data_IF_514585941496
#
_entry.id   IF_514585941496
#
_cell.length_a   1.000
_cell.length_b   1.000
_cell.length_c   1.000
_cell.angle_alpha   90.00
_cell.angle_beta   90.00
_cell.angle_gamma   90.00
#
_symmetry.space_group_name_H-M   'P 1'
#
loop_
_entity.id
_entity.type
_entity.pdbx_description
1 polymer ?
#
# COMPACT_ATOMS: atom_id res chain seq x y z
N UNK A 1 13.36 -21.58 -4.19
CA UNK A 1 12.99 -19.57 -4.03
C UNK A 1 12.42 -18.89 -4.64
N UNK A 2 11.03 -18.34 -4.56
CA UNK A 2 10.38 -17.90 -5.87
C UNK A 2 10.36 -16.90 -5.67
N UNK A 3 10.75 -16.04 -6.97
CA UNK A 3 10.47 -14.08 -7.03
C UNK A 3 8.95 -14.02 -7.55
N UNK A 4 8.43 -12.99 -6.86
CA UNK A 4 7.52 -12.48 -7.29
C UNK A 4 7.33 -11.00 -7.29
N UNK A 5 6.79 -10.40 -8.25
CA UNK A 5 6.53 -9.09 -8.21
C UNK A 5 5.52 -8.77 -7.32
N UNK A 6 5.61 -7.20 -7.32
CA UNK A 6 5.09 -6.28 -6.38
C UNK A 6 2.98 -6.43 -6.02
N UNK A 7 2.77 -6.57 -5.31
CA UNK A 7 0.81 -6.55 -5.30
C UNK A 7 0.04 -5.51 -6.48
N UNK A 8 -0.62 -6.66 -6.92
CA UNK A 8 -1.43 -5.58 -7.75
C UNK A 8 -2.51 -4.36 -6.82
N UNK A 9 -2.88 -4.75 -5.77
CA UNK A 9 -4.15 -4.01 -4.91
C UNK A 9 -3.26 -4.60 -3.69
N UNK A 10 -3.40 -3.79 -2.53
CA UNK A 10 -2.92 -3.77 -1.39
C UNK A 10 -3.42 -2.58 -0.85
N UNK A 11 -3.17 -2.72 0.85
CA UNK A 11 -3.86 -1.70 1.76
C UNK A 11 -2.38 -1.54 3.02
N UNK A 12 -1.72 -0.24 3.12
CA UNK A 12 -1.21 -0.16 4.65
C UNK A 12 -2.31 0.37 5.35
N UNK A 13 -1.85 -0.20 6.77
CA UNK A 13 -2.87 0.22 7.90
C UNK A 13 -2.19 -0.03 9.52
N UNK A 14 -2.52 1.16 9.83
CA UNK A 14 -1.60 1.11 11.38
C UNK A 14 -3.10 1.25 12.19
N UNK A 15 -2.80 1.02 13.79
CA UNK A 15 -3.47 0.84 14.60
C UNK A 15 -2.75 1.91 15.67
N UNK A 16 -3.62 2.56 16.56
CA UNK A 16 -2.99 3.84 17.09
C UNK A 16 -3.44 3.23 19.05
N UNK A 17 -4.23 1.98 19.19
CA UNK A 17 -4.72 1.36 19.80
C UNK A 17 -4.63 -0.07 20.20
N UNK A 18 -3.60 -0.37 20.29
CA UNK A 18 -3.10 -1.87 20.14
C UNK A 18 -3.49 -3.00 19.40
N UNK A 19 -3.99 -2.92 18.53
CA UNK A 19 -4.71 -3.54 17.40
C UNK A 19 -6.45 -3.90 17.46
N UNK A 20 -7.02 -2.89 18.35
CA UNK A 20 -8.45 -3.46 18.56
C UNK A 20 -8.39 -2.08 17.19
N UNK A 21 -8.38 -1.13 16.35
CA UNK A 21 -9.38 -0.46 15.64
C UNK A 21 -7.71 -0.23 14.36
N UNK A 22 -8.32 -0.45 12.94
CA UNK A 22 -7.51 0.17 12.02
C UNK A 22 -8.01 0.77 11.02
N UNK A 23 -6.53 1.92 10.80
CA UNK A 23 -7.30 3.21 9.87
C UNK A 23 -5.81 2.54 8.68
N UNK A 24 -6.26 3.31 7.45
CA UNK A 24 -5.16 3.21 6.44
C UNK A 24 -4.47 4.26 6.51
N UNK A 25 -3.01 4.32 6.28
CA UNK A 25 -1.70 5.06 5.54
C UNK A 25 -2.00 4.74 4.39
N UNK A 26 -1.90 4.19 3.42
CA UNK A 26 -2.00 4.44 2.08
C UNK A 26 -2.43 3.23 1.15
N UNK A 27 -3.41 3.60 0.45
CA UNK A 27 -3.48 2.60 -0.90
C UNK A 27 -3.29 2.29 -2.17
N UNK A 28 -3.12 1.04 -2.05
CA UNK A 28 -2.17 0.82 -3.53
C UNK A 28 -2.69 0.17 -4.40
N UNK A 29 -2.87 0.24 -5.58
CA UNK A 29 -3.25 -0.21 -6.97
C UNK A 29 -2.61 0.18 -8.43
N UNK A 30 -3.21 -1.33 -8.60
CA UNK A 30 -2.31 -1.64 -10.14
C UNK A 30 -3.15 0.17 -11.38
N UNK A 31 -4.63 0.38 -11.22
CA UNK A 31 -5.24 0.75 -11.90
C UNK A 31 -5.66 2.30 -11.08
N UNK A 32 -5.86 3.49 -11.38
CA UNK A 32 -6.63 4.75 -11.16
C UNK A 32 -8.01 4.23 -10.30
N UNK A 33 -8.33 3.54 -11.51
CA UNK A 33 -9.97 2.94 -11.71
C UNK A 33 -10.71 1.50 -9.95
N UNK A 34 -9.19 0.47 -9.77
CA UNK A 34 -9.36 0.15 -8.86
C UNK A 34 -9.41 0.96 -7.54
N UNK A 35 -8.60 1.99 -7.46
CA UNK A 35 -8.38 3.16 -6.38
C UNK A 35 -9.85 3.45 -6.00
N UNK A 36 -10.48 3.77 -7.23
CA UNK A 36 -11.36 4.43 -6.81
C UNK A 36 -12.78 3.00 -6.41
N UNK A 37 -12.68 2.31 -7.10
CA UNK A 37 -13.86 0.83 -7.18
C UNK A 37 -13.38 0.88 -6.01
N UNK A 38 -12.84 0.09 -5.17
CA UNK A 38 -12.36 -0.97 -3.93
C UNK A 38 -12.28 0.06 -2.84
N UNK A 39 -11.42 1.70 -2.87
CA UNK A 39 -11.15 2.33 -1.68
C UNK A 39 -11.47 3.99 -1.89
N UNK A 40 -12.78 4.04 -3.24
CA UNK A 40 -13.68 5.05 -3.04
C UNK A 40 -13.08 6.07 -3.84
N UNK A 41 -13.69 7.23 -4.27
CA UNK A 41 -13.37 8.22 -5.44
C UNK A 41 -12.47 9.28 -4.88
N UNK A 42 -12.42 9.06 -3.14
CA UNK A 42 -11.59 10.49 -2.83
C UNK A 42 -10.19 10.07 -2.49
N UNK A 43 -10.26 8.95 -2.62
CA UNK A 43 -8.94 8.66 -2.57
C UNK A 43 -7.57 8.67 -3.80
N UNK A 44 -8.22 8.73 -4.50
CA UNK A 44 -7.22 9.32 -6.19
C UNK A 44 -7.10 10.73 -6.17
N UNK A 45 -7.14 11.64 -4.70
CA UNK A 45 -6.79 13.09 -4.55
C UNK A 45 -5.40 13.05 -4.22
N UNK A 46 -4.79 14.51 -4.54
CA UNK A 46 -3.61 15.34 -4.05
C UNK A 46 -4.21 15.54 -2.53
N UNK A 47 -3.02 15.07 -1.90
CA UNK A 47 -2.83 15.21 -0.46
C UNK A 47 -3.05 16.88 0.07
N UNK A 48 -4.41 17.25 0.44
CA UNK A 48 -4.66 18.32 0.96
C UNK A 48 -4.72 18.88 2.60
N UNK A 49 -4.67 17.60 3.20
CA UNK A 49 -4.48 17.50 4.58
C UNK A 49 -3.50 16.41 5.19
N UNK A 50 -3.15 16.89 6.40
CA UNK A 50 -2.18 15.90 7.35
C UNK A 50 -3.03 14.41 7.49
N UNK A 51 -3.81 14.25 7.46
CA UNK A 51 -4.71 12.89 7.47
C UNK A 51 -5.11 12.35 6.48
N UNK A 52 -4.92 13.17 5.02
CA UNK A 52 -5.66 12.70 3.58
C UNK A 52 -5.27 11.02 3.45
N UNK A 53 -6.10 10.22 3.15
CA UNK A 53 -5.66 8.75 3.13
C UNK A 53 -5.80 8.54 1.49
N UNK A 54 -4.54 8.53 0.44
CA UNK A 54 -4.40 8.62 -0.67
C UNK A 54 -4.45 6.83 -1.48
N UNK A 55 -4.68 6.93 -2.58
CA UNK A 55 -4.38 5.63 -3.43
C UNK A 55 -3.20 6.01 -4.60
N UNK A 56 -2.13 4.96 -4.43
CA UNK A 56 -0.99 5.49 -5.61
C UNK A 56 -1.20 4.38 -6.21
N UNK A 57 -0.57 4.44 -7.76
CA UNK A 57 -0.32 3.07 -8.63
C UNK A 57 1.09 3.08 -9.06
N UNK A 58 1.72 4.01 -8.09
CA UNK A 58 3.40 3.70 -9.18
C UNK A 58 4.04 2.52 -8.48
N UNK A 59 3.29 1.81 -7.35
CA UNK A 59 4.26 0.76 -6.90
C UNK A 59 3.64 -0.59 -6.94
N UNK A 60 2.39 -0.38 -7.90
CA UNK A 60 1.73 -1.84 -7.84
C UNK A 60 1.85 -2.19 -9.41
N UNK A 61 2.63 -1.39 -10.34
CA UNK A 61 3.19 -2.13 -11.55
C UNK A 61 3.75 -3.34 -11.50
N UNK A 62 3.46 -4.07 -12.47
CA UNK A 62 4.24 -5.32 -12.59
C UNK A 62 5.86 -5.41 -12.90
N UNK A 63 6.27 -4.28 -13.30
CA UNK A 63 7.95 -4.29 -13.27
C UNK A 63 7.87 -3.34 -12.25
N UNK A 64 9.73 -3.68 -11.27
CA UNK A 64 10.14 -5.18 -11.90
C UNK A 64 9.57 -6.00 -11.36
N UNK A 65 9.67 -7.00 -12.22
CA UNK A 65 9.22 -8.86 -11.36
C UNK A 65 9.78 -9.57 -10.47
N UNK A 66 10.72 -8.93 -10.36
CA UNK A 66 12.04 -9.24 -9.21
C UNK A 66 12.12 -8.10 -8.06
N UNK A 67 12.78 -8.15 -6.91
CA UNK A 67 13.29 -7.36 -5.92
C UNK A 67 12.50 -6.17 -6.24
N UNK A 68 11.35 -5.84 -6.02
CA UNK A 68 10.39 -4.60 -6.11
C UNK A 68 10.97 -4.39 -4.86
N UNK A 69 11.03 -2.87 -4.72
CA UNK A 69 10.81 -1.93 -3.52
C UNK A 69 10.30 -1.07 -3.69
N UNK A 70 9.65 -0.96 -2.35
CA UNK A 70 8.17 0.07 -2.28
C UNK A 70 8.27 1.06 -1.05
N UNK A 71 9.28 2.48 -1.11
CA UNK A 71 9.83 3.21 -0.12
C UNK A 71 7.74 3.80 0.06
N UNK A 72 7.80 3.73 1.58
CA UNK A 72 6.33 4.53 1.56
C UNK A 72 6.63 5.19 3.07
N UNK A 73 6.78 7.36 1.98
CA UNK A 73 6.88 8.27 2.83
C UNK A 73 5.59 8.93 3.81
N UNK A 74 5.75 8.56 5.03
CA UNK A 74 4.17 9.47 5.76
C UNK A 74 4.25 10.69 5.69
N UNK A 75 5.25 11.25 5.66
CA UNK A 75 5.58 12.86 5.93
C UNK A 75 5.42 13.34 4.56
N UNK A 76 5.80 12.89 3.56
CA UNK A 76 6.23 13.46 2.29
C UNK A 76 4.92 13.91 1.89
N UNK A 77 5.27 15.41 1.21
CA UNK A 77 3.51 16.14 0.50
C UNK A 77 2.85 16.60 1.53
N UNK A 78 2.53 16.16 2.69
CA UNK A 78 1.71 16.67 3.90
C UNK A 78 2.11 18.12 4.50
N UNK A 79 1.22 19.15 4.24
CA UNK A 79 1.00 20.64 4.11
C UNK A 79 2.25 20.56 5.69
N UNK A 80 2.07 19.74 6.99
CA UNK A 80 2.60 20.27 8.26
C UNK A 80 3.76 19.67 8.07
N UNK A 81 4.67 18.78 7.03
CA UNK A 81 5.96 17.98 7.31
C UNK A 81 7.11 19.13 7.91
N UNK A 82 6.77 20.70 7.21
CA UNK A 82 8.00 21.39 8.27
C UNK A 82 7.76 21.81 9.50
N UNK A 83 6.68 21.39 9.92
CA UNK A 83 6.00 22.07 11.19
C UNK A 83 5.65 20.95 11.82
N UNK A 84 6.55 19.57 12.04
CA UNK A 84 5.62 18.11 12.88
C UNK A 84 5.40 18.82 14.24
N UNK A 85 6.44 19.50 14.57
CA UNK A 85 5.98 19.44 16.00
C UNK A 85 4.53 20.37 16.54
N UNK A 86 4.26 21.55 15.44
CA UNK A 86 3.16 22.01 15.86
C UNK A 86 1.80 21.41 15.41
N UNK A 87 2.09 20.56 14.38
CA UNK A 87 0.51 19.63 13.99
C UNK A 87 0.29 18.09 15.29
N UNK A 88 -0.67 18.67 15.85
CA UNK A 88 -0.91 17.69 16.27
C UNK A 88 -1.74 16.34 15.09
N UNK A 89 -2.37 16.66 13.90
CA UNK A 89 -2.94 16.05 13.26
C UNK A 89 -1.78 14.99 12.60
N UNK A 90 -0.74 15.51 12.35
CA UNK A 90 0.52 14.91 11.66
C UNK A 90 1.05 13.92 12.52
N UNK A 91 1.28 14.34 13.91
CA UNK A 91 1.20 13.97 15.07
C UNK A 91 0.82 12.01 15.12
N UNK A 92 -0.60 12.70 15.26
CA UNK A 92 -1.41 11.65 15.41
C UNK A 92 -1.52 10.81 14.46
N UNK A 93 -1.21 11.40 13.26
CA UNK A 93 -1.10 10.98 11.78
C UNK A 93 0.34 9.71 11.72
N UNK A 94 1.18 9.89 12.03
CA UNK A 94 2.58 8.60 12.29
C UNK A 94 2.76 8.19 13.10
N UNK A 95 1.81 8.35 14.50
CA UNK A 95 1.44 7.56 15.70
C UNK A 95 0.66 6.32 15.08
N UNK A 96 1.73 5.13 15.33
CA UNK A 96 1.07 3.92 15.30
C UNK A 96 1.45 3.07 16.52
N UNK A 97 0.79 2.22 17.03
CA UNK A 97 1.58 0.74 17.81
C UNK A 97 1.28 -0.48 17.27
N UNK A 98 0.63 -0.63 16.19
CA UNK A 98 0.70 -1.90 15.03
C UNK A 98 0.81 -1.50 13.47
N UNK A 99 1.39 -2.08 12.82
CA UNK A 99 1.34 -1.94 11.24
C UNK A 99 0.92 -3.40 10.95
N UNK A 100 0.12 -2.82 9.59
CA UNK A 100 -0.61 -4.12 8.78
C UNK A 100 -0.67 -3.72 7.30
N UNK A 101 0.24 -4.65 6.30
CA UNK A 101 0.10 -4.75 5.35
C UNK A 101 -1.24 -5.63 4.68
N UNK A 102 -1.88 -5.26 4.18
CA UNK A 102 -3.38 -5.90 3.96
C UNK A 102 -3.47 -6.28 2.30
N UNK A 103 -2.59 -7.55 2.04
CA UNK A 103 -2.40 -7.52 0.26
C UNK A 103 -4.15 -8.20 -0.34
N UNK A 104 -4.50 -7.59 -1.05
CA UNK A 104 -5.71 -8.04 -1.78
C UNK A 104 -6.25 -8.90 -2.62
N UNK A 105 -5.16 -8.42 -3.89
CA UNK A 105 -4.74 -9.01 -5.22
C UNK A 105 -3.24 -9.08 -5.56
N UNK A 106 -2.98 -10.29 -6.01
CA UNK A 106 -1.96 -10.33 -6.55
C UNK A 106 -1.61 -10.05 -8.02
N UNK A 107 -0.46 -9.33 -8.55
CA UNK A 107 0.10 -9.38 -9.80
C UNK A 107 -0.39 -10.13 -10.96
N UNK A 108 -1.46 -10.29 -12.00
CA UNK A 108 -0.70 -11.02 -12.98
C UNK A 108 -0.32 -10.88 -14.27
N UNK A 109 -0.01 -11.55 -15.14
CA UNK A 109 0.27 -11.09 -16.26
C UNK A 109 -0.80 -11.09 -16.91
N UNK A 110 -1.67 -10.12 -18.04
CA UNK A 110 -2.92 -10.14 -19.36
C UNK A 110 -3.42 -11.40 -19.49
N UNK A 111 -2.00 -12.59 -19.78
CA UNK A 111 -2.46 -13.52 -20.58
C UNK A 111 -2.37 -14.53 -19.83
N UNK A 112 -2.82 -14.63 -18.39
CA UNK A 112 -3.13 -15.74 -17.41
C UNK A 112 -4.65 -15.29 -16.71
N UNK A 113 -5.02 -14.08 -17.16
CA UNK A 113 -6.09 -13.79 -16.22
C UNK A 113 -7.61 -14.84 -16.03
N UNK A 114 -7.67 -15.26 -17.53
CA UNK A 114 -8.79 -16.27 -17.64
C UNK A 114 -8.77 -17.58 -16.89
N UNK A 115 -6.87 -17.83 -17.00
CA UNK A 115 -6.98 -19.32 -16.18
C UNK A 115 -6.33 -19.35 -14.86
N UNK A 116 -6.35 -17.85 -14.23
CA UNK A 116 -6.67 -17.27 -12.51
C UNK A 116 -8.01 -17.34 -12.21
N UNK A 117 -8.93 -16.54 -13.44
CA UNK A 117 -10.26 -16.63 -12.57
C UNK A 117 -10.95 -17.90 -13.03
N UNK A 118 -10.76 -19.34 -13.32
CA UNK A 118 -10.56 -20.18 -13.97
C UNK A 118 -10.43 -21.07 -12.62
N UNK A 119 -8.98 -20.48 -11.80
CA UNK A 119 -8.85 -21.57 -10.59
C UNK A 119 -7.69 -22.26 -11.30
N UNK A 120 -7.42 -22.45 -12.35
CA UNK A 120 -6.23 -23.24 -13.21
C UNK A 120 -5.30 -23.35 -12.16
N UNK A 121 -4.41 -25.20 -11.55
CA UNK A 121 -3.70 -24.99 -10.65
C UNK A 121 -2.08 -25.18 -11.28
N UNK A 122 -2.37 -25.18 -12.45
CA UNK A 122 -1.26 -24.85 -13.54
C UNK A 122 -0.66 -23.39 -13.55
N UNK A 123 -1.73 -22.50 -13.21
CA UNK A 123 -1.07 -20.95 -13.38
C UNK A 123 -1.12 -20.36 -11.63
N UNK A 124 -2.23 -21.02 -11.04
CA UNK A 124 -2.54 -20.65 -9.32
C UNK A 124 -1.37 -20.61 -8.77
N UNK A 125 -0.55 -21.76 -9.04
CA UNK A 125 0.45 -22.14 -8.43
C UNK A 125 1.97 -20.90 -8.52
N UNK A 126 1.47 -20.34 -9.47
CA UNK A 126 3.02 -19.56 -10.19
C UNK A 126 2.82 -17.89 -9.60
N UNK A 127 1.67 -17.86 -8.87
CA UNK A 127 0.80 -16.16 -8.05
C UNK A 127 1.24 -16.67 -6.84
N UNK A 128 2.10 -16.08 -6.09
CA UNK A 128 2.33 -15.95 -4.43
C UNK A 128 2.92 -15.01 -4.02
N UNK A 129 2.72 -13.93 -3.13
CA UNK A 129 3.34 -12.67 -2.63
C UNK A 129 4.61 -13.38 -2.19
N UNK A 130 5.96 -12.78 -1.93
CA UNK A 130 6.99 -13.10 -0.88
C UNK A 130 7.40 -11.52 -0.81
N UNK A 131 7.51 -11.07 0.20
CA UNK A 131 8.12 -10.58 1.11
C UNK A 131 9.56 -10.93 1.58
N UNK A 132 10.77 -9.62 1.10
CA UNK A 132 11.71 -10.41 1.65
C UNK A 132 12.46 -9.49 2.74
N UNK A 133 12.09 -8.48 2.99
CA UNK A 133 12.41 -7.43 4.24
C UNK A 133 11.16 -6.26 4.30
N UNK A 134 11.12 -6.32 5.46
CA UNK A 134 10.19 -5.36 6.34
C UNK A 134 11.05 -4.02 7.02
N UNK A 135 11.39 -2.87 6.72
CA UNK A 135 11.75 -2.11 7.82
C UNK A 135 11.05 -0.81 7.64
N UNK A 136 10.87 -0.11 8.82
CA UNK A 136 10.05 0.55 9.22
C UNK A 136 11.24 1.38 10.00
N UNK A 137 11.64 2.74 9.53
CA UNK A 137 12.49 3.37 10.04
C UNK A 137 11.60 4.66 10.32
N UNK A 138 11.73 4.88 11.84
CA UNK A 138 11.61 6.66 12.36
C UNK A 138 11.97 7.37 11.63
N UNK A 139 12.00 8.03 10.96
CA UNK A 139 12.79 9.14 10.48
C UNK A 139 12.78 10.15 12.15
N UNK A 140 13.74 10.48 13.09
CA UNK A 140 13.26 11.36 14.03
C UNK A 140 13.62 12.99 13.18
N UNK A 141 12.45 13.40 13.00
CA UNK A 141 12.39 14.77 13.09
C UNK A 141 13.09 15.74 13.37
#
# INVERSE_FOLDING_TARGET
>A
MGNSPRPGLWTLEKSSDYGKTWSAWQHFSDTPADCETYFGKDTYKPITKDDDVICTTEYSKIVPLENGEIPVMLLNDRPSATNYFNSSVLQEWTRATNVRIRLLRTKNLLGHLMSVARQDPTVTRRYFIRLRIFQLRLLYV
#
